data_IF_032078675086
#
_entry.id   IF_032078675086
#
_cell.length_a   1.000
_cell.length_b   1.000
_cell.length_c   1.000
_cell.angle_alpha   90.00
_cell.angle_beta   90.00
_cell.angle_gamma   90.00
#
_symmetry.space_group_name_H-M   'P 1'
#
loop_
_entity.id
_entity.type
_entity.pdbx_description
1 polymer ?
#
# COMPACT_ATOMS: atom_id res chain seq x y z
N UNK A 1 27.82 34.40 24.38
CA UNK A 1 26.68 34.90 24.27
C UNK A 1 25.19 33.98 22.71
N UNK A 2 24.33 33.15 23.37
CA UNK A 2 23.95 32.66 22.47
C UNK A 2 23.39 33.74 21.27
N UNK A 3 23.73 33.64 19.79
CA UNK A 3 23.02 34.46 19.20
C UNK A 3 21.12 33.92 19.12
N UNK A 4 20.44 34.47 19.34
CA UNK A 4 19.23 34.22 19.40
C UNK A 4 18.29 33.91 17.76
N UNK A 5 17.88 33.37 17.58
CA UNK A 5 16.70 33.10 16.46
C UNK A 5 16.39 34.87 15.83
N UNK A 6 16.28 35.30 14.66
CA UNK A 6 15.34 36.25 14.28
C UNK A 6 14.09 36.18 14.91
N UNK A 7 13.47 37.49 15.09
CA UNK A 7 12.58 38.34 15.55
C UNK A 7 12.25 37.48 17.63
N UNK A 8 13.57 37.13 17.66
CA UNK A 8 13.21 36.84 19.16
C UNK A 8 14.33 37.20 20.08
N UNK A 9 13.72 38.34 21.58
CA UNK A 9 14.20 38.78 22.21
C UNK A 9 15.00 38.10 23.40
N UNK A 10 13.95 37.24 23.79
CA UNK A 10 14.76 36.62 25.19
C UNK A 10 14.90 35.24 25.09
N UNK A 11 15.49 34.35 25.50
CA UNK A 11 15.48 32.78 25.80
C UNK A 11 15.45 32.45 27.38
N UNK A 12 15.19 31.23 27.53
CA UNK A 12 14.91 31.03 28.71
C UNK A 12 15.07 29.25 28.89
N UNK A 13 15.95 28.27 29.31
CA UNK A 13 16.51 27.25 28.78
C UNK A 13 15.30 26.37 30.22
N UNK A 14 14.94 25.07 29.47
CA UNK A 14 14.14 24.58 30.61
C UNK A 14 14.82 23.55 30.94
N UNK A 15 14.91 22.65 32.06
CA UNK A 15 15.22 21.58 33.46
C UNK A 15 16.98 22.54 33.38
N UNK A 16 17.12 23.85 33.34
CA UNK A 16 18.23 24.31 33.93
C UNK A 16 19.47 24.03 32.79
N UNK A 17 19.25 23.88 31.51
CA UNK A 17 19.42 24.05 30.35
C UNK A 17 20.36 22.32 30.40
N UNK A 18 20.39 21.30 30.89
CA UNK A 18 20.73 19.92 30.82
C UNK A 18 19.87 19.20 29.59
N UNK A 19 20.25 18.79 29.20
CA UNK A 19 19.83 18.05 28.22
C UNK A 19 19.09 17.04 28.27
N UNK A 20 17.47 16.59 28.06
CA UNK A 20 16.85 15.50 28.06
C UNK A 20 17.25 14.10 28.48
N UNK A 21 17.40 13.28 28.79
CA UNK A 21 17.46 12.09 28.84
C UNK A 21 17.10 10.68 27.95
N UNK A 22 17.04 11.21 26.89
CA UNK A 22 15.92 10.00 25.85
C UNK A 22 17.05 10.22 24.62
N UNK A 23 17.03 9.10 23.65
CA UNK A 23 17.50 9.10 23.03
C UNK A 23 16.27 9.43 21.59
N UNK A 24 17.58 10.68 20.71
CA UNK A 24 16.04 11.19 19.92
C UNK A 24 15.99 10.80 18.33
N UNK A 25 16.84 9.76 18.31
CA UNK A 25 16.57 8.97 17.01
C UNK A 25 15.63 7.97 16.92
N UNK A 26 15.17 7.68 18.51
CA UNK A 26 14.38 6.61 18.88
C UNK A 26 12.84 7.25 19.59
N UNK A 27 13.06 8.03 20.20
CA UNK A 27 12.01 8.57 20.80
C UNK A 27 11.67 9.73 20.75
N UNK A 28 12.33 10.59 19.33
CA UNK A 28 12.07 11.89 19.15
C UNK A 28 10.68 12.51 18.79
N UNK A 29 9.72 11.58 17.99
CA UNK A 29 8.65 12.06 17.27
C UNK A 29 7.88 11.41 18.49
N UNK A 30 7.78 10.52 18.77
CA UNK A 30 6.74 10.38 20.49
C UNK A 30 7.18 11.13 21.33
N UNK A 31 8.09 11.81 21.92
CA UNK A 31 8.24 13.22 22.83
C UNK A 31 8.05 14.38 22.35
N UNK A 32 7.81 14.85 21.14
CA UNK A 32 7.16 15.96 20.38
C UNK A 32 5.97 15.57 20.77
N UNK A 33 5.29 14.49 20.11
CA UNK A 33 3.70 14.75 20.44
C UNK A 33 2.83 14.48 21.72
N UNK A 34 4.06 14.03 22.99
CA UNK A 34 3.34 14.50 23.71
C UNK A 34 3.64 15.56 24.38
N UNK A 35 4.64 16.15 24.33
CA UNK A 35 4.49 17.71 24.13
C UNK A 35 3.65 18.53 23.77
N UNK A 36 2.87 18.20 22.45
CA UNK A 36 2.17 19.06 22.00
C UNK A 36 0.98 18.32 21.80
N UNK A 37 0.46 16.88 22.62
CA UNK A 37 -0.51 16.61 23.21
C UNK A 37 -1.03 17.94 24.72
N UNK A 38 -0.08 17.69 25.32
CA UNK A 38 -0.26 18.60 26.16
C UNK A 38 -0.22 19.79 26.66
N UNK A 39 0.01 20.28 25.44
CA UNK A 39 -0.12 21.88 25.29
C UNK A 39 -1.58 22.43 24.70
N UNK A 40 -2.08 21.23 23.72
CA UNK A 40 -3.64 20.89 23.23
C UNK A 40 -4.25 20.86 24.72
N UNK A 41 -4.22 20.83 25.39
CA UNK A 41 -4.78 20.38 26.82
C UNK A 41 -4.99 21.79 27.24
N UNK A 42 -3.76 22.14 27.58
CA UNK A 42 -3.42 23.41 28.34
C UNK A 42 -3.78 24.48 27.99
N UNK A 43 -3.47 24.83 26.87
CA UNK A 43 -3.65 26.19 26.16
C UNK A 43 -4.37 26.17 24.95
N UNK A 44 -5.05 24.98 24.62
CA UNK A 44 -5.80 25.08 23.56
C UNK A 44 -5.36 25.10 22.20
N UNK A 45 -3.89 25.06 21.99
CA UNK A 45 -3.17 25.03 20.70
C UNK A 45 -3.67 23.45 19.54
N UNK A 46 -4.10 23.99 18.90
CA UNK A 46 -4.57 23.83 17.98
C UNK A 46 -3.43 22.56 16.44
N UNK A 47 -2.05 23.25 16.44
CA UNK A 47 -1.23 22.43 16.35
C UNK A 47 0.47 23.05 16.12
N UNK A 48 1.05 22.79 15.62
CA UNK A 48 2.34 23.62 15.57
C UNK A 48 3.14 23.59 14.14
N UNK A 49 3.90 24.92 14.31
CA UNK A 49 4.76 24.63 12.88
C UNK A 49 5.86 24.29 13.24
N UNK A 50 6.84 23.81 12.38
CA UNK A 50 8.32 23.52 12.68
C UNK A 50 9.27 24.37 11.64
N UNK A 51 10.30 25.14 12.07
CA UNK A 51 10.80 25.52 11.45
C UNK A 51 12.35 25.42 11.68
N UNK A 52 14.01 24.95 10.73
CA UNK A 52 15.22 24.81 10.84
C UNK A 52 15.80 26.03 11.36
N UNK A 53 16.47 26.03 12.66
CA UNK A 53 17.74 27.21 12.28
C UNK A 53 18.97 26.79 12.36
N UNK A 54 19.73 27.07 11.39
CA UNK A 54 20.81 26.51 10.78
C UNK A 54 22.55 27.15 11.75
N UNK A 55 21.51 28.18 12.33
CA UNK A 55 23.05 28.83 13.06
C UNK A 55 23.45 28.24 14.31
N UNK A 56 24.58 28.02 15.12
CA UNK A 56 25.11 27.28 16.25
C UNK A 56 24.34 28.55 16.89
N UNK A 57 23.69 27.68 18.18
CA UNK A 57 23.58 26.31 18.47
C UNK A 57 22.37 25.78 17.43
N UNK A 58 22.58 25.03 16.24
CA UNK A 58 21.42 24.77 15.20
C UNK A 58 20.45 23.43 15.82
N UNK A 59 19.30 23.71 15.46
CA UNK A 59 17.81 23.12 15.60
C UNK A 59 16.58 23.47 15.34
N UNK A 60 15.73 22.77 15.85
CA UNK A 60 14.11 22.82 15.40
C UNK A 60 13.37 24.06 15.87
N UNK A 61 12.48 24.95 15.82
CA UNK A 61 12.22 26.27 16.32
C UNK A 61 10.38 25.80 15.83
N UNK A 62 9.77 25.30 17.04
CA UNK A 62 7.89 24.91 17.31
C UNK A 62 7.53 26.24 17.63
N UNK A 63 6.83 26.83 16.78
CA UNK A 63 5.81 27.47 17.53
C UNK A 63 4.45 26.94 17.29
N UNK A 64 3.26 27.10 18.15
CA UNK A 64 1.82 26.78 18.06
C UNK A 64 1.50 27.09 17.04
N UNK A 65 0.19 26.73 16.94
CA UNK A 65 -1.12 27.52 16.00
C UNK A 65 -2.09 27.38 16.87
N UNK A 66 -3.11 28.83 16.83
CA UNK A 66 -4.48 28.66 17.50
C UNK A 66 -4.06 29.01 18.94
N UNK A 67 -3.26 29.24 19.17
CA UNK A 67 -3.06 29.23 20.90
C UNK A 67 -2.71 30.66 20.97
N UNK A 68 -2.71 31.62 22.60
CA UNK A 68 -2.54 32.65 22.88
C UNK A 68 -1.04 32.78 23.50
N UNK A 69 -0.45 31.29 23.69
CA UNK A 69 1.18 31.75 23.63
C UNK A 69 1.93 32.35 23.09
N UNK A 70 2.59 33.37 23.03
CA UNK A 70 3.59 33.99 22.12
C UNK A 70 4.66 33.86 22.05
N UNK A 71 5.04 32.54 22.83
CA UNK A 71 6.63 31.87 23.36
C UNK A 71 6.26 30.54 21.76
N UNK A 72 7.72 30.73 21.71
CA UNK A 72 8.24 28.96 20.73
C UNK A 72 9.32 28.29 21.77
N UNK A 73 9.64 27.22 20.92
CA UNK A 73 9.96 25.81 22.16
C UNK A 73 11.27 25.79 20.79
N UNK A 74 12.51 25.87 20.93
CA UNK A 74 13.79 25.67 20.74
C UNK A 74 14.31 24.41 20.84
N UNK A 75 14.55 23.45 20.08
CA UNK A 75 14.96 22.44 20.56
C UNK A 75 16.27 22.25 19.86
N UNK A 76 17.11 21.90 21.01
CA UNK A 76 18.69 22.31 20.49
C UNK A 76 18.92 20.93 20.26
N UNK A 77 19.95 20.38 19.27
CA UNK A 77 20.74 19.20 18.78
C UNK A 77 21.78 18.87 19.28
N UNK A 78 22.41 18.90 20.48
CA UNK A 78 23.87 18.70 20.34
C UNK A 78 24.24 17.35 19.84
N UNK A 79 25.42 17.38 18.97
CA UNK A 79 25.75 15.72 18.29
C UNK A 79 25.84 14.53 19.53
N UNK A 80 26.16 14.80 20.79
CA UNK A 80 26.72 13.52 21.83
C UNK A 80 26.38 13.71 22.98
N UNK A 81 24.78 14.30 22.73
CA UNK A 81 23.84 14.69 24.11
C UNK A 81 22.65 13.98 23.67
N UNK A 82 21.70 14.37 24.65
CA UNK A 82 20.13 14.30 24.40
C UNK A 82 19.18 15.61 24.33
N UNK A 83 18.19 16.25 23.94
CA UNK A 83 17.92 17.56 23.11
C UNK A 83 17.78 18.56 24.32
N UNK A 84 18.43 20.11 24.03
CA UNK A 84 17.91 20.91 24.97
C UNK A 84 17.00 21.76 24.70
N UNK A 85 16.07 21.58 25.58
CA UNK A 85 14.90 22.71 25.46
C UNK A 85 14.85 24.00 26.15
N UNK A 86 14.64 24.89 25.14
CA UNK A 86 14.66 26.44 25.27
C UNK A 86 13.17 27.42 24.80
N UNK A 87 12.85 28.04 25.86
CA UNK A 87 11.23 28.93 25.30
C UNK A 87 12.32 30.44 25.09
N UNK A 88 11.99 30.48 23.70
CA UNK A 88 12.12 31.20 23.21
C UNK A 88 10.61 32.56 23.04
N UNK A 89 10.68 33.85 23.45
CA UNK A 89 9.97 34.18 22.71
C UNK A 89 10.31 36.28 22.53
N UNK A 90 9.35 37.36 22.01
CA UNK A 90 9.19 37.99 21.55
C UNK A 90 8.79 39.47 22.35
N UNK A 91 8.05 39.04 22.88
CA UNK A 91 8.22 40.23 23.97
C UNK A 91 8.62 40.14 25.11
N UNK A 92 8.45 41.26 26.23
CA UNK A 92 8.82 40.80 27.30
C UNK A 92 8.55 39.26 28.03
N UNK A 93 9.55 39.02 28.89
CA UNK A 93 9.38 37.35 29.85
C UNK A 93 8.40 37.54 30.39
N UNK A 94 7.52 36.32 30.17
CA UNK A 94 6.18 35.97 30.86
C UNK A 94 6.32 34.74 31.49
N UNK A 95 5.96 34.37 32.83
CA UNK A 95 6.00 32.98 33.34
C UNK A 95 4.57 32.44 32.48
N UNK A 96 3.86 32.50 32.37
CA UNK A 96 2.38 32.26 31.78
C UNK A 96 2.75 31.67 29.86
N UNK A 97 3.99 32.33 29.46
CA UNK A 97 4.51 31.92 28.05
C UNK A 97 5.68 30.62 28.56
N UNK A 98 5.89 30.54 29.68
CA UNK A 98 7.28 29.71 30.12
C UNK A 98 6.64 28.38 30.61
N UNK A 99 5.82 28.30 31.62
CA UNK A 99 5.31 27.54 32.50
C UNK A 99 4.64 26.24 31.47
N UNK A 100 3.91 26.81 30.78
CA UNK A 100 3.04 25.55 30.10
C UNK A 100 4.19 24.74 29.20
N UNK A 101 5.15 25.41 28.81
CA UNK A 101 6.52 24.55 28.12
C UNK A 101 6.70 23.40 28.98
N UNK A 102 7.14 23.78 30.11
CA UNK A 102 8.43 23.51 31.08
C UNK A 102 7.47 22.19 31.66
N UNK A 103 6.15 22.44 32.05
CA UNK A 103 5.23 21.09 32.19
C UNK A 103 4.79 20.35 31.07
N UNK A 104 4.73 20.35 30.05
CA UNK A 104 4.43 19.80 28.70
C UNK A 104 5.89 19.21 28.74
N UNK A 105 6.68 19.71 28.40
CA UNK A 105 8.53 18.83 28.43
C UNK A 105 8.34 17.70 29.60
N UNK A 106 8.33 18.42 30.76
CA UNK A 106 8.47 17.35 31.85
C UNK A 106 6.93 16.35 31.75
N UNK A 107 6.24 16.41 31.18
CA UNK A 107 4.87 15.55 30.88
C UNK A 107 5.57 14.76 30.02
N UNK A 108 6.25 15.02 28.30
CA UNK A 108 6.19 14.11 27.78
C UNK A 108 7.49 13.17 27.95
N UNK A 109 8.67 13.48 28.97
CA UNK A 109 9.97 12.88 29.33
C UNK A 109 9.34 11.76 30.67
N UNK A 110 8.38 11.81 30.61
CA UNK A 110 7.78 11.08 32.13
C UNK A 110 6.67 9.90 31.11
N UNK A 111 6.24 10.17 29.90
CA UNK A 111 5.46 9.34 29.05
C UNK A 111 6.58 8.59 27.74
N UNK A 112 7.64 8.99 27.37
CA UNK A 112 8.60 8.40 26.86
C UNK A 112 8.54 6.86 26.83
N UNK A 113 8.32 6.06 25.94
CA UNK A 113 8.09 4.42 26.19
C UNK A 113 6.72 3.79 26.79
N UNK A 114 5.83 5.33 27.29
CA UNK A 114 4.84 4.25 27.31
C UNK A 114 3.66 4.31 26.18
N UNK A 115 3.49 2.46 25.83
CA UNK A 115 2.62 2.18 24.49
C UNK A 115 1.03 1.88 25.78
N UNK A 116 0.24 2.37 24.49
CA UNK A 116 -1.23 1.90 24.96
C UNK A 116 -1.65 0.92 23.62
N UNK A 117 -2.56 -0.12 24.03
CA UNK A 117 -3.30 -0.62 22.96
C UNK A 117 -4.18 -0.24 22.29
N UNK A 118 -4.04 -0.16 21.07
CA UNK A 118 -5.50 0.54 20.33
C UNK A 118 -6.10 -0.08 19.37
N UNK A 119 -7.30 -1.13 20.36
CA UNK A 119 -7.85 -1.62 19.42
C UNK A 119 -8.70 -0.78 18.00
N UNK A 120 -9.02 -1.76 16.92
CA UNK A 120 -9.34 -0.82 15.54
C UNK A 120 -9.87 -1.95 14.81
N UNK A 121 -10.87 -1.34 13.93
CA UNK A 121 -11.53 -1.93 12.85
C UNK A 121 -11.40 -1.49 11.71
N UNK A 122 -11.52 -2.09 10.37
CA UNK A 122 -11.79 -2.24 9.28
C UNK A 122 -12.75 -2.68 8.34
N UNK A 123 -13.14 -2.61 7.27
CA UNK A 123 -14.13 -3.65 6.33
C UNK A 123 -12.92 -3.60 5.19
N UNK A 124 -12.78 -4.84 4.78
CA UNK A 124 -12.18 -4.97 3.26
C UNK A 124 -13.08 -5.69 2.53
N UNK A 125 -12.75 -6.06 0.91
CA UNK A 125 -13.15 -6.94 0.15
C UNK A 125 -12.69 -7.04 -1.49
N UNK A 126 -13.07 -8.10 -2.11
CA UNK A 126 -12.43 -7.96 -3.60
C UNK A 126 -12.99 -6.40 -4.48
N UNK A 127 -12.10 -6.00 -4.92
CA UNK A 127 -12.41 -5.28 -6.07
C UNK A 127 -13.22 -4.76 -7.08
N UNK A 128 -14.10 -4.75 -6.96
CA UNK A 128 -15.76 -4.43 -7.91
C UNK A 128 -14.70 -4.82 -9.14
N UNK A 129 -14.03 -3.85 -9.89
CA UNK A 129 -13.40 -3.87 -11.48
C UNK A 129 -12.93 -5.06 -11.75
N UNK A 130 -12.31 -6.22 -11.07
CA UNK A 130 -11.07 -7.36 -11.42
C UNK A 130 -12.39 -8.20 -12.52
N UNK A 131 -11.41 -8.13 -13.87
CA UNK A 131 -12.03 -9.22 -14.77
C UNK A 131 -12.16 -10.69 -13.96
N UNK A 132 -10.81 -10.76 -13.33
CA UNK A 132 -10.36 -12.08 -12.59
C UNK A 132 -11.34 -13.31 -11.95
N UNK A 133 -12.61 -12.52 -11.34
CA UNK A 133 -13.24 -13.40 -10.35
C UNK A 133 -15.16 -13.37 -10.52
N UNK A 134 -15.87 -14.30 -10.55
CA UNK A 134 -17.21 -13.78 -10.17
C UNK A 134 -16.80 -13.25 -8.93
N UNK A 135 -18.58 -13.53 -8.22
CA UNK A 135 -18.39 -13.17 -6.53
C UNK A 135 -17.46 -13.60 -5.99
N UNK A 136 -16.34 -12.80 -5.26
CA UNK A 136 -15.71 -13.79 -4.15
C UNK A 136 -16.21 -13.81 -2.56
N UNK A 137 -16.26 -14.42 -2.10
CA UNK A 137 -16.22 -14.27 -0.53
C UNK A 137 -15.78 -14.86 0.09
N UNK A 138 -15.08 -14.76 1.80
CA UNK A 138 -13.93 -15.50 2.79
C UNK A 138 -15.48 -16.68 3.53
N UNK A 139 -14.69 -17.86 3.31
CA UNK A 139 -15.55 -19.22 3.75
C UNK A 139 -16.23 -18.88 4.88
N UNK A 140 -15.15 -18.71 5.83
CA UNK A 140 -15.45 -19.07 7.30
C UNK A 140 -14.54 -17.87 8.40
N UNK A 141 -15.06 -17.74 9.49
CA UNK A 141 -14.04 -16.72 10.43
C UNK A 141 -12.61 -16.97 10.33
N UNK A 142 -11.76 -16.48 10.64
CA UNK A 142 -10.58 -16.93 10.99
C UNK A 142 -9.34 -15.57 11.31
N UNK A 143 -8.17 -16.08 11.71
CA UNK A 143 -7.23 -15.40 11.92
C UNK A 143 -6.17 -15.34 11.55
N UNK A 144 -4.92 -14.19 11.53
CA UNK A 144 -3.77 -13.96 11.04
C UNK A 144 -3.57 -13.02 11.18
N UNK A 145 -1.83 -13.34 11.70
CA UNK A 145 -1.16 -12.13 12.15
C UNK A 145 -1.55 -11.00 13.12
N UNK A 146 -2.64 -11.73 14.21
CA UNK A 146 -3.54 -11.03 14.92
C UNK A 146 -4.34 -10.66 14.87
N UNK A 147 -4.94 -10.61 13.23
CA UNK A 147 -6.01 -10.00 13.14
C UNK A 147 -6.93 -11.04 12.79
N UNK A 148 -8.21 -10.18 13.51
CA UNK A 148 -9.44 -11.41 13.17
C UNK A 148 -9.96 -11.05 12.19
N UNK A 149 -10.73 -11.89 11.07
CA UNK A 149 -11.36 -11.63 10.01
C UNK A 149 -13.09 -11.98 10.00
N UNK A 150 -13.66 -11.55 9.86
CA UNK A 150 -15.14 -11.97 10.39
C UNK A 150 -15.79 -11.30 9.07
N UNK A 151 -16.16 -12.78 7.96
CA UNK A 151 -16.84 -12.63 6.71
C UNK A 151 -18.17 -12.27 6.83
N UNK A 152 -18.51 -11.29 6.14
CA UNK A 152 -20.03 -11.25 6.23
C UNK A 152 -21.16 -12.07 5.76
N UNK A 153 -22.26 -12.33 6.75
CA UNK A 153 -22.90 -13.38 5.78
C UNK A 153 -23.68 -12.96 4.79
N UNK A 154 -23.71 -11.59 4.64
CA UNK A 154 -24.21 -11.14 2.96
C UNK A 154 -23.50 -11.01 1.83
N UNK A 155 -23.96 -10.75 1.15
CA UNK A 155 -23.02 -9.96 -0.27
C UNK A 155 -23.17 -8.92 0.11
N UNK A 156 -22.29 -8.21 -0.40
CA UNK A 156 -22.13 -6.60 -0.22
C UNK A 156 -22.20 -6.55 -2.40
N UNK A 157 -23.26 -5.65 -2.64
CA UNK A 157 -23.51 -5.29 -3.96
C UNK A 157 -23.06 -4.07 -4.30
N UNK A 158 -22.30 -3.62 -5.48
CA UNK A 158 -22.14 -2.50 -5.76
C UNK A 158 -21.94 -2.34 -7.34
N UNK A 159 -22.13 -1.10 -8.00
CA UNK A 159 -22.06 -0.89 -9.34
C UNK A 159 -20.57 -0.15 -9.65
N UNK A 160 -19.73 -1.01 -10.64
CA UNK A 160 -18.77 -0.09 -11.29
C UNK A 160 -18.68 0.68 -12.65
N UNK A 161 -18.71 1.70 -12.83
CA UNK A 161 -18.34 2.01 -13.74
C UNK A 161 -18.05 1.25 -15.24
N UNK A 162 -18.87 1.17 -16.08
CA UNK A 162 -18.03 0.29 -17.53
C UNK A 162 -16.88 0.97 -17.99
N UNK A 163 -15.39 0.53 -18.00
CA UNK A 163 -14.51 1.34 -18.46
C UNK A 163 -14.88 1.57 -19.74
N UNK A 164 -15.65 1.08 -20.68
CA UNK A 164 -15.48 1.31 -21.96
C UNK A 164 -17.32 1.52 -22.44
N UNK A 165 -18.15 2.10 -21.19
CA UNK A 165 -20.08 2.06 -21.70
C UNK A 165 -19.96 3.25 -20.71
N UNK A 166 -20.42 4.57 -21.14
CA UNK A 166 -20.36 5.64 -20.14
C UNK A 166 -22.34 5.38 -19.73
N UNK A 167 -22.54 4.63 -20.38
CA UNK A 167 -24.30 4.43 -20.07
C UNK A 167 -24.55 3.05 -19.52
N UNK A 168 -23.66 2.23 -19.41
CA UNK A 168 -23.86 1.01 -18.24
C UNK A 168 -22.36 0.97 -17.07
N UNK A 169 -23.18 0.27 -16.16
CA UNK A 169 -22.63 -0.07 -14.94
C UNK A 169 -22.25 -1.83 -14.88
N UNK A 170 -21.38 -2.27 -14.36
CA UNK A 170 -20.98 -4.00 -13.60
C UNK A 170 -21.38 -3.63 -12.82
N UNK A 171 -22.47 -4.33 -12.32
CA UNK A 171 -22.76 -5.07 -11.14
C UNK A 171 -21.82 -6.12 -10.50
N UNK A 172 -21.57 -6.07 -9.25
CA UNK A 172 -20.61 -6.48 -9.02
C UNK A 172 -21.02 -7.44 -7.23
N UNK A 173 -20.73 -8.57 -7.11
CA UNK A 173 -21.49 -8.95 -5.17
C UNK A 173 -20.22 -9.69 -4.73
N UNK A 174 -19.76 -9.00 -3.54
CA UNK A 174 -18.30 -9.25 -3.12
C UNK A 174 -18.53 -10.07 -1.62
N UNK A 175 -18.17 -10.61 -1.23
CA UNK A 175 -18.13 -11.12 0.21
C UNK A 175 -17.52 -9.94 1.00
N UNK A 176 -18.08 -9.43 1.68
CA UNK A 176 -17.25 -8.08 2.90
C UNK A 176 -16.65 -9.41 3.99
N UNK A 177 -15.36 -8.49 4.73
CA UNK A 177 -14.33 -8.98 5.59
C UNK A 177 -14.09 -8.02 6.52
N UNK A 178 -14.77 -7.79 7.64
CA UNK A 178 -14.71 -6.98 8.68
C UNK A 178 -13.17 -8.00 9.43
N UNK A 179 -12.15 -6.75 9.75
CA UNK A 179 -10.89 -6.73 10.03
C UNK A 179 -10.80 -6.08 11.21
N UNK A 180 -10.59 -7.35 12.40
CA UNK A 180 -10.34 -6.21 13.68
C UNK A 180 -8.63 -6.91 13.88
N UNK A 181 -7.91 -6.16 14.66
CA UNK A 181 -7.18 -5.62 15.36
C UNK A 181 -6.43 -4.92 16.47
N UNK A 182 -5.35 -4.65 17.52
CA UNK A 182 -4.60 -4.25 17.98
C UNK A 182 -3.17 -3.79 17.65
N UNK A 183 -3.29 -2.67 17.80
CA UNK A 183 -1.78 -2.07 17.93
C UNK A 183 -1.23 -1.04 18.39
N UNK A 184 0.06 -1.42 19.64
CA UNK A 184 0.57 -1.17 19.97
C UNK A 184 1.28 0.54 19.92
N UNK A 185 1.38 1.36 20.74
CA UNK A 185 1.43 2.66 19.88
C UNK A 185 1.18 3.82 21.24
N UNK A 186 1.86 4.64 20.92
CA UNK A 186 1.87 5.92 21.85
C UNK A 186 0.51 6.96 21.78
N UNK A 187 0.13 7.12 20.54
CA UNK A 187 -0.83 7.63 20.21
C UNK A 187 -1.82 6.78 19.02
N UNK A 188 -3.16 7.14 18.32
CA UNK A 188 -4.00 6.95 17.83
C UNK A 188 -3.21 6.75 16.32
N UNK A 189 -3.09 8.10 16.03
CA UNK A 189 -2.38 8.45 14.32
C UNK A 189 -1.40 7.10 14.15
N UNK A 190 -0.11 7.06 15.32
CA UNK A 190 1.04 6.01 15.02
C UNK A 190 -0.04 4.54 15.22
N UNK A 191 -0.56 4.46 15.74
CA UNK A 191 -0.96 2.95 16.30
C UNK A 191 -2.16 2.98 14.29
N UNK A 192 -3.03 3.72 13.76
CA UNK A 192 -3.26 3.53 12.68
C UNK A 192 -2.33 3.34 11.35
N UNK A 193 -1.36 4.02 11.47
CA UNK A 193 -0.21 3.18 10.86
C UNK A 193 0.37 2.48 10.63
N UNK A 194 0.36 1.75 12.01
CA UNK A 194 0.99 0.32 11.62
C UNK A 194 -0.38 -0.52 11.17
N UNK A 195 -1.85 0.22 11.84
CA UNK A 195 -3.18 -0.98 11.45
C UNK A 195 -3.23 -1.11 10.23
N UNK A 196 -2.93 0.20 9.32
CA UNK A 196 -2.69 0.54 8.00
C UNK A 196 -1.74 -0.30 6.96
N UNK A 197 -0.38 -0.83 7.05
CA UNK A 197 1.17 -1.63 7.20
C UNK A 197 -0.06 -2.94 7.38
N UNK A 198 0.02 -3.18 8.40
CA UNK A 198 -0.88 -4.88 8.58
C UNK A 198 -1.76 -5.30 7.33
N UNK A 199 -2.73 -4.18 7.29
CA UNK A 199 -4.13 -4.67 6.87
C UNK A 199 -4.19 -4.75 5.29
N UNK A 200 -2.54 -3.63 4.88
CA UNK A 200 -2.15 -3.74 3.34
C UNK A 200 -1.71 -4.89 2.69
N UNK A 201 -0.46 -5.65 4.05
CA UNK A 201 0.40 -6.94 3.88
C UNK A 201 -0.81 -7.84 3.76
N UNK A 202 -2.03 -7.75 4.70
CA UNK A 202 -3.08 -9.01 4.87
C UNK A 202 -4.06 -8.63 3.45
N UNK A 203 -4.32 -8.17 2.68
CA UNK A 203 -5.08 -7.56 1.34
C UNK A 203 -3.91 -8.31 0.29
N UNK A 204 -2.58 -7.74 0.15
CA UNK A 204 -1.54 -8.03 -1.17
C UNK A 204 -1.31 -9.77 -0.70
N UNK A 205 -1.35 -10.63 0.42
CA UNK A 205 -1.64 -11.98 0.03
C UNK A 205 -3.35 -12.66 0.16
N UNK A 206 -4.21 -11.63 0.60
CA UNK A 206 -5.43 -12.53 -0.12
C UNK A 206 -5.59 -12.26 -1.72
N UNK A 207 -4.53 -11.06 -2.01
CA UNK A 207 -4.62 -10.94 -3.63
C UNK A 207 -3.92 -11.89 -4.40
N UNK A 208 -2.81 -11.90 -3.57
CA UNK A 208 -1.90 -13.30 -4.33
C UNK A 208 -3.00 -14.83 -4.56
N UNK A 209 -3.60 -14.93 -3.11
CA UNK A 209 -4.39 -16.37 -3.22
C UNK A 209 -5.18 -16.36 -4.19
N UNK A 210 -6.02 -15.00 -3.92
CA UNK A 210 -7.27 -15.22 -4.58
C UNK A 210 -7.47 -14.40 -6.38
N UNK A 211 -6.03 -14.17 -6.98
CA UNK A 211 -5.65 -13.68 -8.14
C UNK A 211 -6.62 -12.30 -8.39
N UNK A 212 -7.54 -11.71 -7.28
CA UNK A 212 -7.96 -10.50 -7.25
C UNK A 212 -7.78 -9.89 -6.19
N UNK A 213 -7.48 -8.57 -6.55
CA UNK A 213 -7.17 -7.42 -5.40
C UNK A 213 -8.19 -7.06 -4.58
N UNK A 214 -7.83 -7.48 -3.38
CA UNK A 214 -8.59 -6.94 -2.12
C UNK A 214 -8.57 -5.81 -1.89
N UNK A 215 -9.09 -4.72 -1.01
CA UNK A 215 -8.91 -3.85 -0.86
C UNK A 215 -9.75 -2.97 0.04
N UNK A 216 -8.95 -2.27 0.81
CA UNK A 216 -9.95 -1.45 1.96
C UNK A 216 -11.60 -0.89 1.66
N UNK A 217 -12.66 -0.73 2.36
CA UNK A 217 -13.78 -0.63 1.92
C UNK A 217 -14.02 0.17 3.23
N UNK A 218 -13.74 0.05 4.27
CA UNK A 218 -14.08 0.92 5.42
C UNK A 218 -12.67 1.48 5.74
N UNK A 219 -12.12 2.67 6.38
CA UNK A 219 -11.34 3.31 6.87
C UNK A 219 -10.78 2.75 8.18
N UNK A 220 -9.92 2.23 8.21
CA UNK A 220 -9.12 2.20 9.96
C UNK A 220 -9.81 3.42 10.85
N UNK A 221 -10.64 2.44 12.04
CA UNK A 221 -11.30 3.07 12.74
C UNK A 221 -11.22 2.58 13.89
N UNK A 222 -11.20 3.48 15.42
CA UNK A 222 -10.71 2.99 16.31
C UNK A 222 -11.85 2.28 16.91
N UNK A 223 -11.75 1.10 18.06
CA UNK A 223 -13.60 0.38 18.62
C UNK A 223 -13.53 1.40 19.74
N UNK A 224 -13.76 2.72 19.26
CA UNK A 224 -14.37 3.71 19.81
C UNK A 224 -15.48 4.59 19.31
N UNK A 225 -16.36 4.86 20.04
CA UNK A 225 -17.43 5.76 19.48
C UNK A 225 -17.83 7.21 19.90
N UNK A 226 -18.39 8.42 19.51
CA UNK A 226 -18.57 9.28 20.15
C UNK A 226 -19.98 9.51 20.21
N UNK A 227 -20.12 9.64 21.66
CA UNK A 227 -22.40 9.26 21.89
C UNK A 227 -22.51 10.39 21.65
N UNK A 228 -23.37 10.80 22.45
CA UNK A 228 -24.71 12.05 21.97
C UNK A 228 -23.89 13.17 22.58
N UNK A 229 -22.99 12.54 24.11
CA UNK A 229 -22.41 14.06 25.16
C UNK A 229 -20.81 14.33 24.27
N UNK A 230 -20.36 13.73 23.10
CA UNK A 230 -18.80 13.83 22.80
C UNK A 230 -18.43 13.02 23.24
N UNK A 231 -18.52 12.27 24.28
CA UNK A 231 -17.77 11.81 24.81
C UNK A 231 -17.43 10.19 23.99
N UNK A 232 -16.09 9.86 24.71
CA UNK A 232 -15.54 8.08 23.54
C UNK A 232 -16.00 7.39 24.93
N UNK A 233 -16.92 6.29 24.03
CA UNK A 233 -16.98 5.06 24.31
C UNK A 233 -16.46 4.19 24.00
N UNK A 234 -16.21 3.24 24.55
CA UNK A 234 -15.88 1.77 23.69
C UNK A 234 -16.64 0.72 22.49
N UNK A 235 -16.57 0.47 21.79
CA UNK A 235 -17.67 -0.46 20.47
C UNK A 235 -17.22 -2.26 20.67
N UNK A 236 -17.92 -2.96 20.98
CA UNK A 236 -17.79 -4.65 20.83
C UNK A 236 -17.64 -4.36 18.95
N UNK A 237 -16.81 -5.06 18.98
CA UNK A 237 -15.84 -5.17 17.33
C UNK A 237 -17.39 -5.95 16.53
N UNK A 238 -17.92 -6.92 17.43
CA UNK A 238 -19.41 -7.57 17.07
C UNK A 238 -20.72 -6.60 16.30
N UNK A 239 -20.60 -5.23 17.36
CA UNK A 239 -21.95 -4.69 16.75
C UNK A 239 -21.41 -3.72 15.71
N UNK A 240 -19.87 -3.63 14.70
CA UNK A 240 -19.78 -3.02 13.68
C UNK A 240 -20.97 -3.68 12.87
N UNK A 241 -21.58 -2.83 12.32
CA UNK A 241 -22.59 -3.30 10.49
C UNK A 241 -22.26 -3.20 9.28
N UNK A 242 -22.15 -4.54 8.89
CA UNK A 242 -21.75 -4.32 7.31
C UNK A 242 -22.54 -3.44 6.76
N UNK A 243 -21.72 -2.79 5.49
CA UNK A 243 -22.62 -1.89 4.48
C UNK A 243 -23.15 -2.84 3.94
N UNK A 244 -24.48 -2.94 3.66
CA UNK A 244 -24.99 -4.05 2.68
C UNK A 244 -25.04 -3.53 1.01
N UNK A 245 -24.59 -1.75 1.01
CA UNK A 245 -24.61 -1.40 -0.83
C UNK A 245 -23.60 -0.27 -0.27
N UNK A 246 -23.50 0.06 -1.77
CA UNK A 246 -22.53 1.11 -2.19
C UNK A 246 -23.59 2.61 -1.11
N UNK A 247 -22.61 3.75 -0.61
CA UNK A 247 -23.56 4.65 0.02
C UNK A 247 -23.74 5.52 -1.65
N UNK A 248 -23.21 5.12 -2.93
CA UNK A 248 -23.12 6.15 -4.04
C UNK A 248 -24.38 5.44 -5.21
N UNK A 249 -24.69 3.92 -4.80
CA UNK A 249 -26.16 3.58 -5.82
C UNK A 249 -26.94 4.08 -5.11
N UNK A 250 -27.99 4.20 -6.31
CA UNK A 250 -29.37 5.13 -6.20
C UNK A 250 -30.58 3.26 -6.10
N UNK A 251 -31.66 3.54 -5.44
CA UNK A 251 -32.31 2.47 -5.08
C UNK A 251 -32.93 2.11 -5.78
N UNK A 252 -33.10 2.66 -7.21
CA UNK A 252 -34.45 1.72 -8.62
C UNK A 252 -33.08 1.12 -9.41
N UNK A 253 -31.94 1.07 -9.24
CA UNK A 253 -30.80 0.34 -9.98
C UNK A 253 -30.17 -0.73 -9.41
N UNK A 254 -30.78 -1.40 -7.89
CA UNK A 254 -31.14 -2.55 -7.58
C UNK A 254 -31.57 -3.54 -7.98
N UNK A 255 -31.26 -4.74 -9.02
CA UNK A 255 -31.88 -5.59 -8.99
C UNK A 255 -31.62 -6.84 -7.77
N UNK A 256 -31.97 -7.59 -7.22
CA UNK A 256 -31.34 -8.40 -6.28
C UNK A 256 -31.84 -10.13 -6.91
N UNK A 257 -32.38 -9.99 -8.21
CA UNK A 257 -32.61 -11.31 -8.50
C UNK A 257 -31.87 -11.42 -9.25
N UNK A 258 -30.66 -12.03 -9.50
CA UNK A 258 -29.51 -12.83 -10.39
C UNK A 258 -29.09 -14.30 -9.54
N UNK A 259 -29.05 -15.11 -10.22
CA UNK A 259 -28.29 -16.11 -9.75
C UNK A 259 -26.63 -16.02 -10.13
N UNK A 260 -26.15 -15.56 -9.09
CA UNK A 260 -24.72 -15.17 -9.24
C UNK A 260 -23.58 -16.28 -8.54
N UNK A 261 -22.75 -16.56 -9.25
CA UNK A 261 -21.71 -18.05 -8.79
C UNK A 261 -20.90 -17.41 -7.77
N UNK A 262 -21.19 -17.68 -6.35
CA UNK A 262 -20.25 -17.10 -5.49
C UNK A 262 -19.02 -18.55 -5.16
N UNK A 263 -17.87 -17.83 -5.31
CA UNK A 263 -16.64 -18.50 -5.31
C UNK A 263 -16.34 -18.23 -3.84
N UNK A 264 -16.41 -19.05 -2.70
CA UNK A 264 -15.99 -19.43 -1.29
C UNK A 264 -14.08 -19.49 -1.46
N UNK A 265 -13.26 -18.57 -0.96
CA UNK A 265 -12.05 -18.82 -0.46
C UNK A 265 -11.97 -18.77 0.72
N UNK A 266 -11.22 -19.92 0.80
CA UNK A 266 -11.04 -20.62 2.56
C UNK A 266 -9.09 -19.51 2.74
N UNK A 267 -9.13 -19.40 3.61
CA UNK A 267 -7.47 -18.54 4.13
C UNK A 267 -6.57 -19.94 3.83
N UNK A 268 -5.46 -19.97 2.81
CA UNK A 268 -4.31 -21.35 3.19
C UNK A 268 -3.27 -21.36 4.29
N UNK A 269 -2.98 -21.84 4.76
CA UNK A 269 -2.19 -22.33 5.94
C UNK A 269 -0.95 -21.66 5.71
N UNK A 270 -0.71 -21.29 4.06
CA UNK A 270 0.60 -20.40 3.89
C UNK A 270 0.54 -18.74 4.49
N UNK A 271 -0.66 -18.37 4.43
CA UNK A 271 -0.73 -16.81 4.81
C UNK A 271 -0.25 -17.19 6.45
N UNK A 272 -1.36 -17.54 7.54
CA UNK A 272 -0.67 -17.27 9.01
C UNK A 272 0.62 -17.76 9.14
N UNK A 273 0.88 -19.21 8.75
CA UNK A 273 2.52 -19.33 8.86
C UNK A 273 3.70 -18.71 8.29
N UNK A 274 3.50 -17.64 6.98
CA UNK A 274 4.37 -16.83 6.65
C UNK A 274 4.43 -15.57 7.19
N UNK A 275 3.32 -15.13 7.77
CA UNK A 275 3.13 -13.87 7.97
C UNK A 275 4.13 -13.04 8.59
N UNK A 276 5.00 -13.46 9.88
CA UNK A 276 5.73 -12.51 10.67
C UNK A 276 6.89 -12.79 9.65
N UNK A 277 7.65 -13.75 8.86
CA UNK A 277 8.47 -13.64 7.98
C UNK A 277 8.54 -12.71 6.61
N UNK A 278 7.40 -12.62 6.62
CA UNK A 278 7.03 -11.67 5.48
C UNK A 278 7.28 -9.98 5.69
N UNK A 279 6.58 -10.02 7.28
CA UNK A 279 6.32 -8.68 7.61
C UNK A 279 7.50 -7.89 8.38
N UNK A 280 8.64 -9.06 8.01
CA UNK A 280 10.20 -8.72 9.41
C UNK A 280 11.28 -8.58 7.95
N UNK A 281 10.74 -8.89 6.19
CA UNK A 281 11.51 -8.72 5.24
C UNK A 281 11.09 -7.43 4.07
N UNK A 282 11.43 -6.59 4.85
CA UNK A 282 11.04 -5.58 3.50
C UNK A 282 11.18 -5.55 2.12
N UNK A 283 12.03 -6.48 1.91
CA UNK A 283 12.10 -6.86 0.01
C UNK A 283 10.97 -7.61 -0.27
N UNK A 284 10.51 -8.54 0.37
CA UNK A 284 9.55 -9.83 0.05
C UNK A 284 8.35 -8.77 0.44
N UNK A 285 7.79 -7.76 1.47
CA UNK A 285 6.72 -7.02 1.68
C UNK A 285 6.51 -5.99 0.42
N UNK A 286 7.57 -5.25 0.05
CA UNK A 286 7.75 -4.93 -0.89
C UNK A 286 7.41 -4.99 -2.61
N UNK A 287 7.58 -6.53 -2.52
CA UNK A 287 7.80 -6.94 -3.55
C UNK A 287 5.90 -7.02 -3.25
N UNK A 288 5.27 -7.86 -2.69
CA UNK A 288 3.94 -8.53 -2.27
C UNK A 288 3.33 -7.28 -2.94
N UNK A 289 3.34 -5.85 -1.89
CA UNK A 289 2.70 -4.68 -2.08
C UNK A 289 2.73 -4.46 -3.59
N UNK A 290 3.67 -4.44 -4.11
CA UNK A 290 3.90 -4.26 -5.75
C UNK A 290 3.18 -4.77 -6.40
N UNK A 291 3.06 -6.18 -6.40
CA UNK A 291 2.24 -7.15 -7.22
C UNK A 291 0.25 -6.61 -6.97
N UNK A 292 0.48 -6.28 -5.51
CA UNK A 292 -0.86 -5.91 -5.25
C UNK A 292 -1.38 -4.44 -5.47
N UNK A 293 -0.53 -3.84 -5.83
CA UNK A 293 -0.04 -2.43 -6.09
C UNK A 293 -0.19 -2.49 -8.34
N UNK A 294 -0.08 -3.29 -8.76
CA UNK A 294 0.00 -3.78 -10.25
C UNK A 294 -1.79 -3.88 -10.12
N UNK A 295 -1.96 -4.99 -9.18
CA UNK A 295 -4.19 -5.50 -10.11
C UNK A 295 -4.52 -4.51 -9.65
N UNK A 296 -4.46 -3.04 -8.73
CA UNK A 296 -5.46 -2.42 -8.78
C UNK A 296 -5.10 -1.71 -9.63
N UNK A 297 -4.05 -1.17 -10.36
CA UNK A 297 -3.21 -0.55 -11.42
C UNK A 297 -4.10 -1.08 -12.66
N UNK A 298 -4.43 -2.52 -12.92
CA UNK A 298 -4.34 -3.34 -14.43
C UNK A 298 -5.59 -2.54 -14.89
N UNK A 299 -6.67 -2.23 -14.44
CA UNK A 299 -8.12 -1.47 -15.47
C UNK A 299 -7.80 -0.37 -15.77
N UNK A 300 -6.94 0.49 -14.77
CA UNK A 300 -6.86 2.30 -15.50
C UNK A 300 -5.72 2.51 -15.63
N UNK A 301 -4.53 2.12 -15.23
CA UNK A 301 -3.40 2.39 -15.99
C UNK A 301 -2.75 0.60 -16.03
N UNK A 302 -2.57 -0.12 -17.04
CA UNK A 302 -2.48 -1.42 -17.51
C UNK A 302 -1.18 -1.19 -17.66
N UNK A 303 -0.15 0.01 -18.18
CA UNK A 303 1.48 0.32 -18.66
C UNK A 303 2.03 0.23 -16.86
N UNK A 304 1.29 0.95 -16.19
CA UNK A 304 1.65 1.17 -14.87
C UNK A 304 2.18 -0.24 -13.93
N UNK A 305 0.94 -1.31 -14.33
CA UNK A 305 0.36 -2.57 -13.94
C UNK A 305 2.13 -3.01 -14.72
N UNK A 306 2.20 -2.73 -15.43
CA UNK A 306 3.21 -3.46 -16.03
C UNK A 306 4.67 -3.23 -15.44
N UNK A 307 5.07 -1.95 -15.17
CA UNK A 307 6.12 -1.66 -14.44
C UNK A 307 5.87 -2.63 -12.99
N UNK A 308 4.94 -1.95 -12.41
CA UNK A 308 5.12 -2.94 -11.55
C UNK A 308 5.27 -4.32 -11.03
N UNK A 309 4.39 -5.16 -11.74
CA UNK A 309 4.62 -6.68 -11.73
C UNK A 309 6.17 -7.09 -12.36
N UNK A 310 6.70 -6.11 -13.38
CA UNK A 310 8.55 -5.87 -13.41
C UNK A 310 9.31 -6.10 -12.38
N UNK A 311 8.72 -5.06 -11.95
CA UNK A 311 9.51 -4.76 -10.53
C UNK A 311 9.88 -5.90 -9.50
N UNK A 312 8.46 -6.22 -9.57
CA UNK A 312 8.29 -7.65 -8.44
C UNK A 312 9.05 -8.92 -8.83
N UNK A 313 8.99 -9.53 -10.16
CA UNK A 313 9.91 -10.24 -10.77
C UNK A 313 11.58 -9.93 -11.04
N UNK A 314 11.30 -8.54 -11.31
CA UNK A 314 13.15 -8.32 -10.96
C UNK A 314 14.05 -8.13 -9.23
N UNK A 315 12.87 -7.87 -8.45
CA UNK A 315 12.90 -8.03 -6.95
C UNK A 315 13.02 -9.26 -6.47
N UNK A 316 12.50 -10.38 -7.09
CA UNK A 316 12.45 -11.26 -6.23
C UNK A 316 13.87 -12.35 -7.29
N UNK A 317 14.20 -12.05 -8.51
CA UNK A 317 15.06 -12.68 -9.46
C UNK A 317 16.74 -11.79 -8.67
N UNK A 318 16.72 -10.76 -8.53
CA UNK A 318 17.62 -10.64 -7.29
C UNK A 318 18.12 -10.99 -6.26
N UNK A 319 17.13 -11.52 -5.66
CA UNK A 319 17.58 -12.20 -4.52
C UNK A 319 18.06 -13.64 -4.97
N UNK A 320 17.55 -14.35 -5.59
CA UNK A 320 18.21 -15.70 -6.03
C UNK A 320 19.51 -15.85 -6.73
N UNK A 321 19.84 -14.22 -7.83
CA UNK A 321 21.09 -14.67 -8.24
C UNK A 321 22.29 -13.74 -7.67
N UNK A 322 23.46 -14.24 -7.59
CA UNK A 322 24.54 -13.14 -6.97
C UNK A 322 25.16 -12.03 -7.54
N UNK A 323 25.46 -10.93 -7.17
CA UNK A 323 26.08 -9.51 -7.91
C UNK A 323 26.25 -10.02 -9.09
N UNK A 324 25.16 -9.29 -9.92
CA UNK A 324 25.59 -8.98 -11.28
C UNK A 324 27.01 -7.88 -11.86
N UNK A 325 27.73 -8.72 -12.54
CA UNK A 325 29.20 -7.67 -12.60
C UNK A 325 28.91 -6.48 -13.64
N UNK A 326 29.54 -5.50 -12.95
CA UNK A 326 28.88 -4.13 -14.06
C UNK A 326 30.46 -3.74 -14.60
N UNK A 327 29.59 -3.00 -15.74
CA UNK A 327 30.69 -2.71 -17.07
C UNK A 327 31.40 -1.84 -16.33
N UNK A 328 32.95 -2.36 -16.75
CA UNK A 328 34.42 -1.62 -16.22
C UNK A 328 34.17 -0.23 -16.77
N UNK A 329 33.56 -0.01 -17.54
CA UNK A 329 33.81 1.62 -18.29
C UNK A 329 32.44 2.41 -17.81
N UNK A 330 31.31 2.25 -17.78
CA UNK A 330 30.26 3.10 -17.82
C UNK A 330 29.40 2.27 -16.39
N UNK A 331 30.15 1.34 -15.52
CA UNK A 331 29.04 0.89 -14.80
C UNK A 331 27.80 0.56 -13.96
N UNK A 332 27.24 0.36 -15.65
CA UNK A 332 26.33 -0.20 -15.60
C UNK A 332 26.15 -1.99 -15.58
N UNK A 333 25.08 -2.41 -14.76
CA UNK A 333 25.22 -3.56 -14.52
C UNK A 333 24.45 -4.31 -15.66
N UNK A 334 25.31 -5.29 -15.89
CA UNK A 334 25.00 -6.37 -17.44
C UNK A 334 24.45 -7.74 -16.72
N UNK A 335 23.56 -8.00 -17.49
CA UNK A 335 22.75 -9.46 -17.19
C UNK A 335 21.49 -9.01 -16.15
N UNK A 336 20.64 -7.48 -16.42
CA UNK A 336 19.63 -7.52 -15.54
C UNK A 336 18.54 -8.37 -16.43
N UNK A 337 18.70 -8.04 -17.68
CA UNK A 337 17.45 -8.91 -18.13
C UNK A 337 17.64 -10.66 -18.03
N UNK A 338 18.87 -11.03 -18.41
CA UNK A 338 19.09 -12.39 -17.68
C UNK A 338 18.37 -12.80 -16.73
N UNK A 339 18.31 -12.30 -15.68
CA UNK A 339 17.97 -12.57 -14.32
C UNK A 339 16.61 -12.85 -13.84
N UNK A 340 15.99 -11.35 -14.99
CA UNK A 340 14.65 -11.78 -15.19
C UNK A 340 14.03 -12.45 -16.25
N UNK A 341 14.54 -12.84 -17.17
CA UNK A 341 13.93 -14.38 -17.78
C UNK A 341 14.30 -15.57 -16.74
N UNK A 342 15.26 -15.66 -16.31
CA UNK A 342 15.77 -16.88 -15.02
C UNK A 342 14.71 -16.53 -14.00
N UNK A 343 14.15 -15.96 -13.33
CA UNK A 343 13.01 -15.56 -12.66
C UNK A 343 11.80 -15.90 -13.30
N UNK A 344 11.32 -15.84 -14.16
CA UNK A 344 10.49 -16.39 -14.82
C UNK A 344 10.73 -17.50 -15.48
N UNK A 345 11.38 -18.00 -15.30
CA UNK A 345 11.97 -20.06 -16.23
C UNK A 345 11.29 -20.53 -14.74
N UNK A 346 11.84 -19.97 -13.68
CA UNK A 346 11.24 -20.92 -12.03
C UNK A 346 9.72 -21.50 -12.57
N UNK A 347 9.01 -20.62 -13.18
CA UNK A 347 7.69 -21.03 -13.13
C UNK A 347 6.90 -21.24 -14.40
N UNK A 348 7.12 -20.84 -15.68
CA UNK A 348 7.18 -20.96 -16.97
C UNK A 348 8.01 -21.69 -18.34
N UNK A 349 7.40 -22.18 -18.92
CA UNK A 349 8.85 -22.98 -19.59
C UNK A 349 9.99 -21.71 -20.15
N UNK A 350 10.86 -22.09 -20.31
CA UNK A 350 12.51 -20.81 -21.06
C UNK A 350 11.98 -20.22 -22.78
N UNK A 351 11.28 -20.97 -23.03
CA UNK A 351 10.96 -20.07 -24.74
C UNK A 351 9.62 -19.17 -23.94
N UNK A 352 8.85 -19.08 -23.39
CA UNK A 352 8.21 -18.21 -22.42
C UNK A 352 8.64 -17.17 -22.04
N UNK A 353 9.46 -17.85 -21.18
CA UNK A 353 10.47 -16.59 -20.17
C UNK A 353 10.89 -15.78 -21.12
N UNK A 354 11.99 -16.40 -22.31
CA UNK A 354 12.45 -15.31 -23.47
C UNK A 354 11.19 -14.53 -24.11
N UNK A 355 10.05 -15.12 -24.37
CA UNK A 355 9.16 -13.93 -25.02
C UNK A 355 8.50 -13.36 -23.92
N UNK A 356 8.73 -13.14 -22.71
CA UNK A 356 8.07 -11.79 -21.63
C UNK A 356 9.26 -11.48 -21.64
N UNK A 357 10.63 -11.75 -21.24
CA UNK A 357 11.19 -11.22 -21.16
C UNK A 357 11.50 -10.07 -22.26
N UNK A 358 11.76 -10.37 -23.91
CA UNK A 358 11.91 -9.71 -24.48
C UNK A 358 10.46 -8.55 -24.96
N UNK A 359 9.34 -9.30 -24.46
CA UNK A 359 7.86 -8.14 -24.68
C UNK A 359 7.68 -7.13 -23.85
N UNK A 360 8.45 -7.27 -22.58
CA UNK A 360 8.12 -6.60 -21.43
C UNK A 360 9.49 -5.86 -21.00
N UNK A 361 10.21 -6.34 -21.31
CA UNK A 361 11.82 -4.95 -20.89
C UNK A 361 12.07 -4.04 -21.72
N UNK A 362 11.37 -3.92 -22.87
CA UNK A 362 11.84 -2.56 -23.74
C UNK A 362 10.18 -1.93 -23.55
N UNK A 363 9.17 -2.66 -23.38
CA UNK A 363 8.14 -1.56 -23.04
C UNK A 363 8.33 -0.97 -21.58
N UNK A 364 8.59 -1.61 -20.89
CA UNK A 364 9.20 -1.20 -19.23
C UNK A 364 9.95 -0.16 -19.07
N UNK A 365 11.22 -0.11 -20.16
CA UNK A 365 12.18 1.13 -20.43
C UNK A 365 11.29 2.23 -20.88
N UNK A 366 10.34 2.21 -21.57
CA UNK A 366 9.49 3.03 -22.18
C UNK A 366 8.79 3.76 -21.78
N UNK A 367 7.91 3.02 -20.76
CA UNK A 367 6.94 3.61 -20.13
C UNK A 367 7.44 4.45 -18.85
N UNK A 368 8.62 3.63 -18.62
CA UNK A 368 9.13 4.55 -16.81
C UNK A 368 10.00 6.10 -17.13
N UNK A 369 10.61 5.71 -18.76
CA UNK A 369 11.80 6.95 -18.73
C UNK A 369 11.08 7.80 -20.03
N UNK A 370 10.09 7.54 -20.50
CA UNK A 370 9.55 7.81 -22.07
C UNK A 370 8.59 8.74 -21.59
N UNK A 371 7.72 7.51 -20.52
CA UNK A 371 5.86 8.13 -20.28
C UNK A 371 5.06 7.42 -21.06
N UNK A 372 6.17 6.17 -22.15
CA UNK A 372 5.11 6.09 -23.40
C UNK A 372 3.99 4.61 -22.58
N UNK A 373 2.66 4.76 -22.85
CA UNK A 373 1.43 3.76 -22.36
C UNK A 373 1.36 3.16 -23.59
N UNK A 374 1.14 1.89 -23.16
CA UNK A 374 0.60 1.02 -24.25
C UNK A 374 -0.80 0.40 -24.25
N UNK A 375 -1.20 0.75 -23.60
CA UNK A 375 -2.96 0.29 -23.05
C UNK A 375 -3.27 1.34 -23.70
N UNK A 376 -5.31 1.20 -23.07
CA UNK A 376 -6.10 1.84 -23.48
C UNK A 376 -5.99 3.51 -22.91
N UNK A 377 -4.86 3.87 -21.74
CA UNK A 377 -4.78 4.64 -20.57
C UNK A 377 -4.77 6.13 -21.64
N UNK A 378 -4.60 6.34 -22.92
CA UNK A 378 -4.21 7.95 -23.55
C UNK A 378 -5.53 7.98 -24.04
N UNK A 379 -6.37 6.96 -24.39
CA UNK A 379 -7.47 7.38 -25.17
C UNK A 379 -8.80 7.63 -24.36
N UNK A 380 -8.89 8.43 -23.91
CA UNK A 380 -10.66 8.83 -23.05
C UNK A 380 -11.55 8.64 -24.63
N UNK A 381 -13.06 7.62 -23.96
CA UNK A 381 -13.77 7.23 -24.87
C UNK A 381 -13.45 6.86 -25.70
N UNK A 382 -12.25 5.62 -25.85
CA UNK A 382 -11.68 4.73 -26.30
C UNK A 382 -12.46 3.61 -26.19
N UNK A 383 -13.59 3.35 -27.50
CA UNK A 383 -14.20 1.79 -27.42
C UNK A 383 -12.67 0.85 -28.15
N UNK A 384 -12.49 -0.16 -27.41
CA UNK A 384 -11.81 -0.83 -28.42
C UNK A 384 -12.84 -1.64 -28.77
N UNK A 385 -13.70 -1.18 -30.23
CA UNK A 385 -15.05 -1.90 -31.04
C UNK A 385 -14.00 -2.86 -31.36
N UNK A 386 -14.79 -3.89 -31.92
CA UNK A 386 -14.49 -5.37 -32.19
C UNK A 386 -14.46 -5.03 -33.46
N UNK A 387 -13.54 -4.15 -34.00
CA UNK A 387 -12.68 -4.32 -35.47
C UNK A 387 -12.23 -5.90 -35.54
N UNK A 388 -12.94 -7.14 -35.74
CA UNK A 388 -12.34 -8.36 -35.85
C UNK A 388 -11.34 -8.38 -37.49
N UNK A 389 -10.73 -7.13 -38.15
CA UNK A 389 -9.99 -7.04 -39.45
C UNK A 389 -8.51 -6.63 -38.51
N UNK A 390 -8.55 -5.69 -37.73
CA UNK A 390 -7.37 -5.22 -37.38
C UNK A 390 -6.55 -5.54 -35.91
N UNK A 391 -5.28 -5.59 -36.25
CA UNK A 391 -4.51 -5.74 -35.03
C UNK A 391 -4.22 -4.85 -34.37
N UNK A 392 -4.97 -5.14 -33.01
CA UNK A 392 -5.69 -4.27 -31.85
C UNK A 392 -4.21 -4.77 -31.11
N UNK A 393 -3.12 -3.92 -31.32
CA UNK A 393 -1.72 -3.42 -29.93
C UNK A 393 -2.38 -3.55 -29.04
N UNK A 394 -3.14 -2.77 -28.53
CA UNK A 394 -3.88 -2.35 -26.88
C UNK A 394 -4.28 -3.72 -26.67
N UNK A 395 -5.13 -4.21 -26.95
CA UNK A 395 -5.88 -5.83 -26.68
C UNK A 395 -4.33 -6.72 -26.37
N UNK A 396 -3.93 -6.79 -27.22
CA UNK A 396 -2.82 -7.65 -27.04
C UNK A 396 -1.47 -7.51 -25.75
N UNK A 397 -1.96 -6.21 -25.71
CA UNK A 397 -0.97 -5.77 -24.51
C UNK A 397 -1.50 -6.11 -23.20
N UNK A 398 -2.81 -5.95 -23.33
CA UNK A 398 -3.87 -6.28 -22.23
C UNK A 398 -3.90 -7.77 -21.92
N UNK A 399 -4.16 -8.12 -22.93
CA UNK A 399 -3.84 -9.76 -22.89
C UNK A 399 -2.46 -10.40 -22.19
N UNK A 400 -1.61 -10.16 -22.56
CA UNK A 400 -0.26 -10.24 -22.35
C UNK A 400 -0.06 -9.73 -20.80
N UNK A 401 -0.11 -8.36 -20.59
CA UNK A 401 -0.26 -8.54 -19.27
C UNK A 401 -0.87 -8.78 -17.98
N UNK A 402 -2.07 -9.52 -18.35
CA UNK A 402 -2.99 -10.75 -17.90
C UNK A 402 -2.23 -11.99 -17.55
N UNK A 403 -1.03 -12.27 -18.62
CA UNK A 403 -0.17 -13.40 -18.26
C UNK A 403 0.98 -13.33 -17.61
N UNK A 404 0.92 -11.82 -17.82
CA UNK A 404 2.38 -11.14 -16.80
C UNK A 404 1.93 -11.19 -15.16
N UNK A 405 0.73 -10.93 -15.21
CA UNK A 405 -0.15 -10.92 -13.78
C UNK A 405 0.01 -12.44 -13.43
N UNK A 406 -0.53 -13.28 -13.78
CA UNK A 406 -0.81 -14.46 -13.40
C UNK A 406 1.28 -15.44 -13.13
N UNK A 407 2.24 -15.17 -14.33
CA UNK A 407 3.54 -15.58 -13.97
C UNK A 407 3.86 -14.59 -12.42
N UNK A 408 3.54 -13.59 -12.89
CA UNK A 408 4.03 -12.79 -11.41
C UNK A 408 3.72 -13.62 -9.81
N UNK A 409 2.03 -13.65 -9.67
CA UNK A 409 1.80 -14.31 -8.88
C UNK A 409 2.36 -16.07 -8.83
N UNK A 410 3.07 -16.36 -9.64
CA UNK A 410 3.49 -18.02 -9.62
C UNK A 410 4.85 -17.66 -8.90
N UNK A 411 5.81 -17.15 -9.43
CA UNK A 411 6.46 -16.38 -8.68
C UNK A 411 6.56 -16.03 -7.25
N UNK A 412 5.60 -15.14 -6.75
CA UNK A 412 5.47 -15.02 -5.58
C UNK A 412 4.60 -16.44 -4.81
N UNK A 413 4.10 -16.43 -4.84
CA UNK A 413 3.83 -18.43 -4.70
C UNK A 413 5.20 -19.12 -4.38
N UNK A 414 6.00 -18.90 -5.10
CA UNK A 414 7.50 -19.76 -4.81
C UNK A 414 8.00 -19.22 -3.80
N UNK A 415 8.37 -18.16 -4.06
CA UNK A 415 9.16 -16.94 -3.19
C UNK A 415 8.58 -16.73 -2.28
N UNK A 416 7.31 -16.12 -1.65
CA UNK A 416 6.95 -15.85 -0.63
C UNK A 416 5.99 -16.84 -0.06
N UNK A 417 5.43 -17.93 0.00
CA UNK A 417 4.37 -18.94 0.00
C UNK A 417 5.46 -20.11 0.43
N UNK A 418 6.40 -20.32 -0.80
CA UNK A 418 7.22 -21.60 -0.31
C UNK A 418 6.58 -22.50 -0.74
N UNK A 419 5.47 -22.38 -2.21
CA UNK A 419 4.74 -23.60 -2.63
C UNK A 419 5.58 -24.01 -3.63
N UNK A 420 5.35 -24.94 -3.97
CA UNK A 420 6.06 -25.54 -5.39
C UNK A 420 4.61 -25.24 -6.54
N UNK A 421 4.95 -24.47 -7.27
CA UNK A 421 4.42 -24.33 -8.83
C UNK A 421 4.47 -24.96 -9.90
N UNK A 422 3.84 -26.04 -10.28
CA UNK A 422 4.49 -26.29 -11.42
C UNK A 422 4.29 -25.64 -13.16
N UNK A 423 5.61 -25.68 -13.36
CA UNK A 423 6.59 -25.20 -14.76
C UNK A 423 5.31 -25.58 -15.86
N UNK A 424 4.40 -24.89 -16.17
CA UNK A 424 2.77 -24.83 -16.83
C UNK A 424 2.98 -23.80 -18.05
N UNK A 425 2.68 -23.80 -19.21
CA UNK A 425 2.74 -22.79 -20.32
C UNK A 425 1.47 -21.90 -19.95
N UNK A 426 1.73 -20.20 -20.02
CA UNK A 426 0.56 -19.44 -19.55
C UNK A 426 0.09 -19.21 -21.16
N UNK A 427 0.26 -18.94 -22.12
CA UNK A 427 0.13 -19.07 -23.39
C UNK A 427 -0.43 -19.97 -24.60
N UNK A 428 -1.50 -19.57 -25.11
CA UNK A 428 -2.47 -20.27 -25.59
C UNK A 428 -1.70 -20.99 -26.36
N UNK A 429 -1.93 -22.92 -26.76
CA UNK A 429 -0.72 -23.90 -27.08
C UNK A 429 -0.67 -23.22 -28.82
N UNK A 430 0.78 -22.71 -29.69
CA UNK A 430 0.54 -22.17 -30.85
C UNK A 430 -0.51 -22.88 -32.02
N UNK A 431 -1.46 -21.93 -31.99
CA UNK A 431 -2.57 -22.76 -33.05
C UNK A 431 -1.09 -23.64 -34.22
N UNK A 432 -1.25 -24.97 -34.01
CA UNK A 432 -0.27 -25.71 -35.07
C UNK A 432 -1.29 -25.24 -35.91
N UNK A 433 -0.49 -24.60 -37.12
CA UNK A 433 -0.27 -24.19 -38.47
C UNK A 433 -1.15 -25.41 -39.10
N UNK A 434 -2.32 -25.23 -39.65
CA UNK A 434 -3.18 -26.22 -40.08
C UNK A 434 -2.11 -26.83 -40.92
N UNK A 435 -2.44 -27.93 -41.13
CA UNK A 435 -1.27 -28.89 -42.50
C UNK A 435 -1.17 -27.89 -43.09
N UNK A 436 -0.73 -27.46 -44.02
CA UNK A 436 -0.42 -26.85 -45.57
C UNK A 436 -1.08 -27.17 -45.98
N UNK A 437 -2.35 -27.19 -46.84
CA UNK A 437 -3.12 -28.08 -47.80
C UNK A 437 -2.47 -28.82 -48.35
N UNK A 438 -2.36 -30.30 -48.39
CA UNK A 438 -1.36 -30.85 -48.91
C UNK A 438 -1.30 -30.21 -50.56
N UNK A 439 -0.42 -29.73 -51.12
CA UNK A 439 -0.38 -29.68 -52.26
C UNK A 439 -0.44 -30.61 -53.07
N UNK A 440 -1.80 -30.99 -53.41
CA UNK A 440 -2.35 -31.71 -54.55
C UNK A 440 -1.93 -31.48 -55.60
N UNK A 441 -1.05 -31.91 -56.11
CA UNK A 441 -0.11 -31.94 -57.31
C UNK A 441 -1.52 -31.78 -58.70
N UNK A 442 -1.63 -31.02 -59.16
CA UNK A 442 -3.18 -31.10 -60.19
C UNK A 442 -2.28 -32.58 -60.71
N UNK A 443 -3.41 -33.17 -61.36
CA UNK A 443 -3.22 -34.69 -61.80
C UNK A 443 -2.11 -34.48 -63.29
N UNK A 444 -1.41 -35.34 -63.64
CA UNK A 444 -0.44 -35.05 -64.65
C UNK A 444 -1.66 -36.03 -66.12
N UNK A 445 -2.50 -35.06 -66.94
CA UNK A 445 -2.45 -36.00 -67.75
C UNK A 445 -1.59 -36.66 -68.70
N UNK A 446 -1.19 -37.20 -68.84
CA UNK A 446 -0.75 -38.29 -69.94
C UNK A 446 -1.54 -39.08 -70.97
N UNK A 447 -1.15 -38.14 -72.23
CA UNK A 447 -2.04 -39.00 -73.70
C UNK A 447 -0.61 -39.84 -74.16
#
# INVERSE_FOLDING_TARGET
MIQLPEGYSWAEPLNGGESLAFDRNKHGDEWIDFVFQRLGETVRSSGYQMSSHDHFPGGHIYQLAGSQLRSALWLILPSNRGPVCVVLGREPQHEDDIEPWREAVAHAVRQIGTAMDFGWWAIIGPDPKSRYSGSLRLSSPSEVGGLKLDPSPEMFFEYSPSRFNLFSANGSRNGLVKVRGTSAAYTWAVAAEDAAKRLRLLCAMLSVESRVPWMQRCSISPLTRTNASGESEAIDGEDIEFPVRSPWDRDEIFSPEGRFQVNDVTIPDWIPSRWSAIASDAGLLGALINYHEGLLMMEAHPSYAALAFVAVIEALGNRTVKKLPRCAECRSVRGSGQRFREALAKVIPAEEAEYFGRKFYDRRSRTAHEGILHGAEPTFGAFSHWTGISDNSVRDFEALLHSLSAVTRRILLVEVAEIDVPRSSLLPPPIRALPSPASTSPPTSEG
#
